data_IF_103491788153
#
_entry.id   IF_103491788153
#
_cell.length_a   1.000
_cell.length_b   1.000
_cell.length_c   1.000
_cell.angle_alpha   90.00
_cell.angle_beta   90.00
_cell.angle_gamma   90.00
#
_symmetry.space_group_name_H-M   'P 1'
#
loop_
_entity.id
_entity.type
_entity.pdbx_description
1 polymer ?
#
# COMPACT_ATOMS: atom_id res chain seq x y z
N UNK A 1 -32.04 -17.81 -4.10
CA UNK A 1 -30.27 -18.13 -4.04
C UNK A 1 -30.41 -19.17 -2.92
N UNK A 2 -29.61 -20.16 -3.42
CA UNK A 2 -29.78 -21.23 -1.87
C UNK A 2 -28.62 -20.39 -0.84
N UNK A 3 -29.40 -20.89 0.34
CA UNK A 3 -28.89 -20.43 1.54
C UNK A 3 -27.37 -20.11 2.22
N UNK A 4 -26.28 -21.07 0.92
CA UNK A 4 -25.20 -21.10 1.33
C UNK A 4 -24.35 -19.90 0.36
N UNK A 5 -25.46 -19.30 -0.68
CA UNK A 5 -24.56 -17.80 -1.24
C UNK A 5 -24.88 -16.67 -0.59
N UNK A 6 -26.06 -17.09 0.51
CA UNK A 6 -26.53 -16.17 1.22
C UNK A 6 -25.03 -15.34 2.17
N UNK A 7 -25.14 -16.92 3.00
CA UNK A 7 -23.94 -17.06 4.10
C UNK A 7 -22.46 -16.16 2.99
N UNK A 8 -22.19 -16.59 1.92
CA UNK A 8 -21.10 -16.46 1.18
C UNK A 8 -20.94 -14.90 1.33
N UNK A 9 -22.09 -14.45 0.68
CA UNK A 9 -22.19 -12.95 0.23
C UNK A 9 -22.51 -12.16 1.43
N UNK A 10 -22.62 -12.04 2.37
CA UNK A 10 -22.74 -11.89 3.76
C UNK A 10 -20.98 -11.57 4.50
N UNK A 11 -20.57 -12.92 4.35
CA UNK A 11 -18.67 -12.97 4.55
C UNK A 11 -18.33 -12.11 3.55
N UNK A 12 -18.33 -11.64 2.71
CA UNK A 12 -17.41 -11.02 1.79
C UNK A 12 -18.10 -9.55 1.72
N UNK A 13 -19.24 -9.17 1.97
CA UNK A 13 -19.29 -8.09 2.41
C UNK A 13 -19.16 -7.26 4.14
N UNK A 14 -19.10 -8.19 4.83
CA UNK A 14 -18.33 -8.26 5.78
C UNK A 14 -16.62 -8.08 5.95
N UNK A 15 -16.04 -8.61 4.87
CA UNK A 15 -14.52 -8.89 4.65
C UNK A 15 -14.14 -7.06 4.02
N UNK A 16 -15.27 -7.22 3.34
CA UNK A 16 -15.27 -5.72 2.12
C UNK A 16 -15.04 -4.50 2.91
N UNK A 17 -16.09 -4.24 3.83
CA UNK A 17 -16.36 -3.58 5.05
C UNK A 17 -15.22 -3.45 5.78
N UNK A 18 -14.42 -4.32 6.66
CA UNK A 18 -13.76 -4.63 7.36
C UNK A 18 -12.21 -3.59 6.53
N UNK A 19 -12.15 -4.37 5.02
CA UNK A 19 -10.49 -3.22 4.00
C UNK A 19 -11.06 -1.98 4.39
N UNK A 20 -12.59 -1.71 4.08
CA UNK A 20 -12.59 0.04 3.79
C UNK A 20 -12.62 0.68 5.19
N UNK A 21 -12.59 0.14 6.38
CA UNK A 21 -12.43 0.87 7.92
C UNK A 21 -10.74 0.93 7.81
N UNK A 22 -9.98 -0.07 7.54
CA UNK A 22 -8.64 0.16 7.09
C UNK A 22 -7.80 1.23 6.53
N UNK A 23 -8.62 1.49 5.24
CA UNK A 23 -8.29 2.55 4.49
C UNK A 23 -8.44 3.40 4.39
N UNK A 24 -9.38 3.79 5.51
CA UNK A 24 -10.14 5.16 6.35
C UNK A 24 -8.83 5.49 7.21
N UNK A 25 -8.67 4.80 7.39
CA UNK A 25 -7.61 4.98 8.84
C UNK A 25 -6.21 5.30 8.32
N UNK A 26 -5.74 5.65 7.05
CA UNK A 26 -4.55 5.41 6.64
C UNK A 26 -4.43 6.69 6.24
N UNK A 27 -3.27 7.49 6.44
CA UNK A 27 -2.94 8.76 6.23
C UNK A 27 -3.07 9.24 4.95
N UNK A 28 -3.62 10.43 5.07
CA UNK A 28 -3.99 11.05 3.31
C UNK A 28 -3.03 11.02 2.07
N UNK A 29 -3.46 10.82 1.46
CA UNK A 29 -2.06 10.30 0.42
C UNK A 29 -1.17 11.94 -0.01
N UNK A 30 0.09 11.97 -0.67
CA UNK A 30 0.77 13.10 -0.74
C UNK A 30 1.45 13.93 0.70
N UNK A 31 1.09 13.49 1.93
CA UNK A 31 1.44 14.06 2.99
C UNK A 31 2.94 13.61 3.59
N UNK A 32 3.99 14.85 3.19
CA UNK A 32 5.16 14.58 3.63
C UNK A 32 5.83 13.56 4.39
N UNK A 33 4.98 13.63 5.84
CA UNK A 33 4.96 12.70 7.31
C UNK A 33 4.69 10.87 6.96
N UNK A 34 3.89 11.24 5.77
CA UNK A 34 3.19 9.71 5.65
C UNK A 34 4.70 8.73 5.67
N UNK A 35 4.08 7.13 6.59
CA UNK A 35 5.08 6.28 6.60
C UNK A 35 6.08 5.79 5.08
N UNK A 36 5.63 5.65 4.28
CA UNK A 36 6.17 6.18 3.06
C UNK A 36 7.44 6.89 2.74
N UNK A 37 7.42 7.93 3.49
CA UNK A 37 9.08 9.10 3.00
C UNK A 37 9.51 8.79 4.11
N UNK A 38 10.04 7.32 5.09
CA UNK A 38 10.64 7.17 6.49
C UNK A 38 12.36 7.21 6.00
N UNK A 39 12.25 5.88 5.89
CA UNK A 39 13.94 5.68 6.32
C UNK A 39 14.32 5.52 4.77
N UNK A 40 13.85 4.46 4.58
CA UNK A 40 14.32 3.34 3.36
C UNK A 40 14.36 4.38 1.85
N UNK A 41 12.85 5.03 1.89
CA UNK A 41 12.68 6.06 0.22
C UNK A 41 13.68 6.92 0.46
N UNK A 42 14.74 7.49 1.18
CA UNK A 42 15.43 8.28 1.27
C UNK A 42 16.89 7.78 0.63
N UNK A 43 17.44 6.41 1.32
CA UNK A 43 18.56 5.88 0.40
C UNK A 43 18.07 5.07 -0.84
N UNK A 44 16.80 4.47 -1.02
CA UNK A 44 17.01 3.98 -2.60
C UNK A 44 16.35 5.00 -3.46
N UNK A 45 16.16 6.08 -3.19
CA UNK A 45 15.44 7.46 -4.18
C UNK A 45 16.75 7.99 -4.64
N UNK A 46 17.21 8.62 -3.46
CA UNK A 46 18.50 9.61 -3.54
C UNK A 46 19.81 8.77 -4.24
N UNK A 47 20.18 7.78 -3.25
CA UNK A 47 21.31 7.14 -3.44
C UNK A 47 21.60 6.04 -4.55
N UNK A 48 20.72 5.54 -5.52
CA UNK A 48 20.20 4.94 -6.04
C UNK A 48 21.74 4.54 -7.51
N UNK A 49 21.36 6.05 -7.60
CA UNK A 49 22.41 6.21 -8.80
C UNK A 49 23.78 5.93 -8.51
N UNK A 50 24.19 6.47 -7.23
CA UNK A 50 25.83 6.92 -6.45
C UNK A 50 25.72 5.06 -6.47
N UNK A 51 25.54 4.55 -5.66
CA UNK A 51 24.98 2.91 -5.81
C UNK A 51 25.62 2.01 -6.47
N UNK A 52 24.40 1.89 -7.37
CA UNK A 52 24.23 1.42 -8.56
C UNK A 52 25.08 1.55 -9.99
N UNK A 53 24.61 2.60 -10.14
CA UNK A 53 24.88 3.24 -11.64
C UNK A 53 23.35 3.22 -12.41
N UNK A 54 22.49 2.40 -12.22
CA UNK A 54 21.63 2.64 -12.59
C UNK A 54 20.45 3.50 -12.54
N UNK A 55 20.00 4.49 -13.45
CA UNK A 55 19.64 6.00 -13.38
C UNK A 55 18.39 5.54 -13.01
N UNK A 56 17.05 3.84 -13.74
CA UNK A 56 16.18 3.83 -13.16
C UNK A 56 16.40 3.21 -12.02
N UNK A 57 15.35 3.99 -11.18
CA UNK A 57 14.87 3.68 -9.52
C UNK A 57 14.28 2.11 -9.67
N UNK A 58 13.65 1.83 -10.40
CA UNK A 58 12.80 0.33 -10.85
C UNK A 58 13.75 -0.76 -10.83
N UNK A 59 14.76 -0.33 -11.47
CA UNK A 59 15.75 -1.67 -11.73
C UNK A 59 17.45 -1.16 -10.61
N UNK A 60 17.20 -0.15 -10.13
CA UNK A 60 18.19 -0.20 -9.04
C UNK A 60 17.99 -0.47 -8.01
N UNK A 61 16.89 -1.19 -7.55
CA UNK A 61 16.71 -1.37 -6.14
C UNK A 61 16.29 -3.07 -6.01
#
# INVERSE_FOLDING_TARGET
MKIKNVVILILVLIAGYGILITVAELPPYGRPDNPIHNEVYERYVNNALEDTGVPNTVTAV
#
